data_IF_370082460184
#
_entry.id   IF_370082460184
#
_cell.length_a   1.000
_cell.length_b   1.000
_cell.length_c   1.000
_cell.angle_alpha   90.00
_cell.angle_beta   90.00
_cell.angle_gamma   90.00
#
_symmetry.space_group_name_H-M   'P 1'
#
loop_
_entity.id
_entity.type
_entity.pdbx_description
1 polymer ?
#
# COMPACT_ATOMS: atom_id res chain seq x y z
N UNK A 1 -18.68 0.16 -5.50
CA UNK A 1 -18.05 -0.80 -6.03
C UNK A 1 -17.00 -1.71 -5.09
N UNK A 2 -16.88 -2.81 -4.41
CA UNK A 2 -16.36 -3.15 -3.31
C UNK A 2 -14.88 -3.58 -4.26
N UNK A 3 -13.70 -3.87 -4.16
CA UNK A 3 -12.67 -4.37 -4.73
C UNK A 3 -11.75 -5.38 -3.89
N UNK A 4 -10.90 -6.15 -3.44
CA UNK A 4 -10.12 -7.03 -2.77
C UNK A 4 -9.05 -5.62 -2.51
N UNK A 5 -8.57 -5.93 -1.01
CA UNK A 5 -7.23 -5.10 -0.75
C UNK A 5 -6.40 -6.17 -0.36
N UNK A 6 -5.07 -6.05 -0.61
CA UNK A 6 -3.63 -6.86 -0.07
C UNK A 6 -2.90 -5.94 0.71
N UNK A 7 -2.78 -6.20 1.84
CA UNK A 7 -1.38 -5.19 2.87
C UNK A 7 -2.23 -4.49 3.46
N UNK A 8 -1.56 -3.65 3.78
CA UNK A 8 -1.91 -2.46 4.82
C UNK A 8 -2.24 -1.26 4.25
N UNK A 9 -1.78 -1.15 2.88
CA UNK A 9 -1.79 0.10 2.47
C UNK A 9 -2.66 0.47 1.20
N UNK A 10 -3.44 1.66 1.15
CA UNK A 10 -4.20 1.49 -0.35
C UNK A 10 -3.32 2.67 -1.23
N UNK A 11 -2.80 2.74 -2.31
CA UNK A 11 -2.90 3.70 -2.99
C UNK A 11 -3.08 4.24 -4.46
N UNK A 12 -3.84 5.52 -4.44
CA UNK A 12 -4.23 5.81 -5.40
C UNK A 12 -4.04 7.32 -5.69
N UNK A 13 -4.97 7.58 -7.37
CA UNK A 13 -4.83 9.01 -7.47
C UNK A 13 -6.50 9.11 -7.94
N UNK A 14 -6.96 10.06 -7.76
CA UNK A 14 -8.11 10.83 -8.17
C UNK A 14 -8.21 12.27 -8.24
N UNK A 15 -9.07 11.83 -9.71
CA UNK A 15 -9.38 13.86 -10.23
C UNK A 15 -10.55 14.07 -10.02
N UNK A 16 -11.44 14.75 -9.30
CA UNK A 16 -12.26 15.25 -8.95
C UNK A 16 -12.96 16.72 -8.62
N UNK A 17 -13.58 17.65 -8.56
CA UNK A 17 -13.69 18.57 -7.79
C UNK A 17 -13.80 18.49 -6.52
N UNK A 18 -14.66 17.52 -5.76
CA UNK A 18 -14.87 17.19 -4.34
C UNK A 18 -15.61 16.15 -3.94
N UNK A 19 -15.68 15.95 -2.58
CA UNK A 19 -15.97 14.23 -2.32
C UNK A 19 -15.82 13.24 -2.65
N UNK A 20 -14.48 13.10 -2.53
CA UNK A 20 -14.22 11.48 -2.81
C UNK A 20 -14.26 10.53 -1.53
N UNK A 21 -14.42 9.43 -1.78
CA UNK A 21 -14.63 8.84 -0.57
C UNK A 21 -14.00 7.58 -0.46
N UNK A 22 -13.35 7.08 0.25
CA UNK A 22 -13.32 5.35 0.45
C UNK A 22 -13.77 4.97 1.67
N UNK A 23 -14.31 2.96 1.34
CA UNK A 23 -14.53 2.55 2.77
C UNK A 23 -13.94 1.77 2.65
N UNK A 24 -13.41 1.18 3.84
CA UNK A 24 -12.94 0.00 4.28
C UNK A 24 -13.64 -1.40 5.12
N UNK A 25 -13.89 -2.39 4.51
CA UNK A 25 -14.87 -3.23 5.01
C UNK A 25 -13.62 -4.51 4.70
N UNK A 26 -14.63 -5.73 5.47
CA UNK A 26 -14.59 -7.06 5.99
C UNK A 26 -14.80 -7.80 4.29
N UNK A 27 -15.51 -7.28 3.53
CA UNK A 27 -16.45 -8.02 2.50
C UNK A 27 -15.98 -7.50 1.53
N UNK A 28 -16.96 -7.97 0.07
CA UNK A 28 -16.98 -7.10 -0.84
C UNK A 28 -18.56 -6.41 -1.04
N UNK A 29 -18.75 -5.75 0.24
CA UNK A 29 -19.97 -5.66 0.29
C UNK A 29 -20.02 -4.06 1.35
N UNK A 30 -20.81 -3.35 2.15
CA UNK A 30 -20.42 -2.38 3.21
C UNK A 30 -20.81 -3.66 4.07
N UNK A 31 -20.22 -3.44 5.29
CA UNK A 31 -19.85 -4.11 6.40
C UNK A 31 -20.34 -3.14 7.46
N UNK A 32 -20.52 -3.92 8.88
CA UNK A 32 -20.53 -3.23 10.36
C UNK A 32 -19.81 -4.55 11.18
N UNK A 33 -18.30 -3.61 11.42
CA UNK A 33 -17.78 -2.38 11.56
C UNK A 33 -17.40 -2.00 9.97
N UNK A 34 -17.21 -0.75 9.31
CA UNK A 34 -16.23 -0.15 8.35
C UNK A 34 -16.38 0.78 9.16
N UNK A 35 -14.88 1.38 8.17
CA UNK A 35 -14.15 2.57 8.62
C UNK A 35 -14.29 3.23 6.73
N UNK A 36 -14.82 4.79 7.03
CA UNK A 36 -14.69 5.57 5.86
C UNK A 36 -14.01 6.50 5.76
N UNK A 37 -13.15 6.94 5.02
CA UNK A 37 -12.39 8.14 4.59
C UNK A 37 -12.76 9.17 3.68
N UNK A 38 -13.12 10.18 3.87
CA UNK A 38 -13.48 11.02 3.44
C UNK A 38 -12.57 12.13 3.06
N UNK A 39 -12.19 12.49 0.94
CA UNK A 39 -11.08 13.18 1.17
C UNK A 39 -11.60 14.64 0.43
N UNK A 40 -11.78 16.08 0.67
CA UNK A 40 -12.36 17.24 -0.05
C UNK A 40 -13.61 17.08 -0.02
N UNK A 41 -14.44 16.17 1.44
CA UNK A 41 -15.56 16.29 1.30
C UNK A 41 -16.61 17.81 1.72
N UNK A 42 -17.83 18.01 1.45
CA UNK A 42 -18.54 18.86 2.17
C UNK A 42 -18.32 20.40 1.29
N UNK A 43 -18.51 19.44 -0.21
CA UNK A 43 -18.04 20.65 -1.55
C UNK A 43 -16.35 21.39 -1.11
N UNK A 44 -15.63 20.24 -1.12
CA UNK A 44 -14.29 20.74 -0.86
C UNK A 44 -13.58 20.93 0.03
N UNK A 45 -14.36 21.25 1.20
CA UNK A 45 -13.99 22.18 2.73
C UNK A 45 -12.95 21.05 3.54
N UNK A 46 -13.33 20.17 3.88
CA UNK A 46 -13.14 18.81 4.68
C UNK A 46 -12.93 17.62 3.93
N UNK A 47 -12.02 16.93 4.87
CA UNK A 47 -11.59 15.60 5.51
C UNK A 47 -11.65 14.87 6.68
N UNK A 48 -12.27 13.80 6.25
CA UNK A 48 -12.70 13.25 7.82
C UNK A 48 -12.45 11.43 7.97
N UNK A 49 -12.13 11.01 8.79
CA UNK A 49 -12.34 9.30 9.08
C UNK A 49 -13.59 9.04 9.74
N UNK A 50 -14.58 8.17 9.39
CA UNK A 50 -15.27 7.73 10.37
C UNK A 50 -15.46 6.27 10.77
N UNK A 51 -16.20 6.22 11.75
CA UNK A 51 -16.50 4.83 11.89
C UNK A 51 -18.29 4.51 12.15
N UNK A 52 -18.33 2.97 11.43
CA UNK A 52 -19.72 2.80 11.67
C UNK A 52 -20.45 4.01 11.33
N UNK A 53 -20.55 4.61 10.15
CA UNK A 53 -21.17 5.41 9.55
C UNK A 53 -21.65 6.73 10.77
N UNK A 54 -21.10 6.82 12.15
CA UNK A 54 -21.44 7.88 13.04
C UNK A 54 -20.69 8.81 12.60
N UNK A 55 -20.47 9.43 14.40
CA UNK A 55 -20.05 10.59 14.22
C UNK A 55 -18.28 10.65 13.63
N UNK A 56 -17.43 11.82 12.89
CA UNK A 56 -16.30 11.83 12.53
C UNK A 56 -15.50 11.77 13.88
N UNK A 57 -14.30 10.75 13.49
CA UNK A 57 -13.46 10.16 14.57
C UNK A 57 -12.07 11.37 14.47
N UNK A 58 -12.06 11.79 13.49
CA UNK A 58 -11.15 13.32 13.19
C UNK A 58 -11.72 14.08 12.12
N UNK A 59 -11.67 15.18 11.73
CA UNK A 59 -12.18 15.84 10.95
C UNK A 59 -11.23 16.75 10.60
N UNK A 60 -10.64 17.63 9.42
CA UNK A 60 -9.36 18.64 9.06
C UNK A 60 -9.38 19.51 7.94
N UNK A 61 -9.63 20.32 8.11
CA UNK A 61 -9.22 21.46 6.93
C UNK A 61 -9.04 20.95 5.52
N UNK A 62 -9.46 20.54 4.40
CA UNK A 62 -8.79 20.52 3.27
C UNK A 62 -9.30 21.36 2.15
N UNK A 63 -9.47 22.85 2.02
CA UNK A 63 -9.60 23.70 1.17
C UNK A 63 -8.82 22.95 0.05
N UNK A 64 -9.19 23.03 -1.21
CA UNK A 64 -8.52 22.75 -2.52
C UNK A 64 -7.64 21.14 -2.55
N UNK A 65 -7.72 20.63 -1.84
CA UNK A 65 -6.97 19.34 -1.58
C UNK A 65 -7.19 18.42 -2.98
N UNK A 66 -8.17 18.47 -3.67
CA UNK A 66 -8.87 17.76 -4.62
C UNK A 66 -8.95 18.82 -6.04
N UNK A 67 -9.08 18.19 -7.02
CA UNK A 67 -8.86 19.26 -8.40
C UNK A 67 -9.88 18.53 -9.19
N UNK A 68 -10.18 19.50 -10.02
CA UNK A 68 -10.70 18.19 -11.68
C UNK A 68 -9.95 18.54 -12.58
N UNK A 69 -9.42 19.39 -12.62
CA UNK A 69 -8.28 19.43 -14.10
C UNK A 69 -6.86 18.52 -14.19
N UNK A 70 -6.69 17.81 -12.77
CA UNK A 70 -5.22 16.87 -12.76
C UNK A 70 -5.94 15.89 -11.62
N UNK A 71 -4.91 14.53 -11.77
CA UNK A 71 -4.95 13.72 -10.69
C UNK A 71 -3.97 13.97 -9.78
N UNK A 72 -4.44 14.19 -8.27
CA UNK A 72 -3.77 13.94 -7.57
C UNK A 72 -3.62 12.47 -6.37
N UNK A 73 -2.79 11.78 -5.61
CA UNK A 73 -2.52 11.05 -5.51
C UNK A 73 -2.69 11.09 -3.97
N UNK A 74 -2.90 10.10 -3.10
CA UNK A 74 -3.33 9.89 -1.74
C UNK A 74 -3.31 8.60 -1.92
N UNK A 75 -3.02 8.72 -0.18
CA UNK A 75 -2.73 7.23 -0.10
C UNK A 75 -3.41 7.06 1.43
N UNK A 76 -3.98 5.97 1.90
CA UNK A 76 -4.62 5.39 3.28
C UNK A 76 -3.93 3.97 3.78
N UNK A 77 -3.22 4.21 5.28
CA UNK A 77 -2.60 3.02 5.69
C UNK A 77 -3.73 2.37 6.77
N UNK A 78 -4.05 0.96 7.10
CA UNK A 78 -4.75 0.63 7.90
C UNK A 78 -4.23 -0.44 9.02
N UNK A 79 -3.13 -0.28 9.51
CA UNK A 79 -2.21 -1.02 10.27
C UNK A 79 -2.06 -0.41 11.45
N UNK A 80 -1.68 -1.47 12.88
CA UNK A 80 -1.61 -1.08 14.44
C UNK A 80 -3.09 -0.40 15.08
N UNK A 81 -4.02 -1.05 14.40
CA UNK A 81 -5.39 -0.51 14.84
C UNK A 81 -5.36 1.18 14.65
N UNK A 82 -5.06 1.17 13.10
CA UNK A 82 -5.20 2.88 13.09
C UNK A 82 -5.41 3.16 11.81
N UNK A 83 -6.08 4.12 11.45
CA UNK A 83 -6.63 4.31 10.05
C UNK A 83 -5.60 6.32 9.60
N UNK A 84 -4.81 6.32 8.67
CA UNK A 84 -3.74 7.16 8.59
C UNK A 84 -4.53 7.36 7.20
N UNK A 85 -4.47 8.64 6.68
CA UNK A 85 -4.37 9.06 5.15
C UNK A 85 -2.99 10.06 5.01
N UNK A 86 -2.99 10.18 3.80
CA UNK A 86 -1.96 11.45 3.62
C UNK A 86 -1.93 11.43 1.89
N UNK A 87 -1.21 12.56 1.90
CA UNK A 87 -1.20 13.25 0.39
C UNK A 87 0.03 12.09 -0.42
N UNK A 88 0.04 11.78 -1.61
CA UNK A 88 1.34 11.41 -2.26
C UNK A 88 2.52 11.89 -2.17
N UNK A 89 3.91 11.75 -2.14
CA UNK A 89 5.03 12.27 -1.65
C UNK A 89 5.23 12.64 -0.45
N UNK A 90 4.00 12.32 0.28
CA UNK A 90 4.74 12.79 1.81
C UNK A 90 4.11 11.79 2.55
N UNK A 91 5.03 11.79 3.31
CA UNK A 91 5.25 10.52 4.61
C UNK A 91 4.36 10.83 5.85
N UNK A 92 4.48 12.24 6.31
CA UNK A 92 3.48 12.46 7.26
C UNK A 92 1.81 12.50 7.08
N UNK A 93 1.05 11.44 7.49
CA UNK A 93 -0.10 11.58 7.63
C UNK A 93 -0.86 13.07 7.78
N UNK A 94 -2.09 13.12 6.30
CA UNK A 94 -2.76 14.84 6.89
C UNK A 94 -3.83 14.22 8.25
N UNK A 95 -4.64 13.34 8.26
CA UNK A 95 -5.25 12.68 9.13
C UNK A 95 -5.03 11.08 9.68
N UNK A 96 -5.12 11.10 11.41
CA UNK A 96 -4.86 9.72 12.17
C UNK A 96 -6.16 10.14 13.02
N UNK A 97 -6.29 8.13 13.24
CA UNK A 97 -7.42 8.25 13.69
C UNK A 97 -7.42 6.29 14.24
N UNK A 98 -7.84 6.06 15.45
CA UNK A 98 -7.65 4.76 16.28
C UNK A 98 -8.85 4.17 15.81
N UNK A 99 -9.08 3.13 15.48
CA UNK A 99 -10.20 2.29 15.30
C UNK A 99 -10.85 1.62 16.11
N UNK A 100 -12.26 1.99 16.94
CA UNK A 100 -12.52 1.89 18.10
C UNK A 100 -12.84 0.58 18.34
N UNK A 101 -13.42 -0.44 17.58
CA UNK A 101 -13.26 -1.55 17.64
C UNK A 101 -12.71 -2.06 16.16
N UNK A 102 -11.59 -2.56 15.98
CA UNK A 102 -10.55 -3.19 15.21
C UNK A 102 -10.60 -4.40 14.59
N UNK A 103 -10.79 -4.69 13.35
CA UNK A 103 -11.27 -5.41 12.50
C UNK A 103 -10.68 -5.53 11.11
N UNK A 104 -10.55 -6.94 10.21
CA UNK A 104 -10.16 -7.59 9.43
C UNK A 104 -10.76 -6.66 8.29
N UNK A 105 -9.89 -5.47 7.94
CA UNK A 105 -9.91 -4.79 6.38
C UNK A 105 -9.52 -6.10 5.41
N UNK A 106 -10.43 -5.85 4.33
CA UNK A 106 -10.00 -7.43 3.31
C UNK A 106 -10.49 -6.45 1.74
N UNK A 107 -11.23 -5.27 2.13
CA UNK A 107 -12.02 -4.96 0.82
C UNK A 107 -11.83 -3.26 1.07
N UNK A 108 -11.86 -2.66 -0.23
CA UNK A 108 -12.22 -0.90 -0.13
C UNK A 108 -13.24 -0.91 -1.34
N UNK A 109 -13.86 0.10 -0.96
CA UNK A 109 -15.08 0.46 -1.66
C UNK A 109 -14.61 2.30 -2.27
N UNK A 110 -15.25 2.85 -3.09
CA UNK A 110 -14.80 4.04 -3.32
C UNK A 110 -15.79 4.84 -4.52
N UNK A 111 -16.28 6.21 -4.34
CA UNK A 111 -16.78 6.84 -4.36
C UNK A 111 -16.39 8.65 -4.97
N UNK A 112 -17.03 9.28 -5.73
CA UNK A 112 -17.10 10.79 -5.96
C UNK A 112 -18.89 10.75 -5.12
N UNK A 113 -18.93 11.33 -4.20
CA UNK A 113 -20.04 12.05 -3.83
C UNK A 113 -21.02 13.05 -4.70
N UNK A 114 -22.14 13.28 -3.93
CA UNK A 114 -23.73 13.93 -4.92
C UNK A 114 -23.01 15.45 -5.03
N UNK A 115 -23.02 15.49 -6.40
CA UNK A 115 -22.56 16.73 -7.54
C UNK A 115 -21.41 16.51 -8.35
N UNK A 116 -20.40 15.24 -7.82
CA UNK A 116 -19.11 15.07 -8.90
C UNK A 116 -18.96 13.89 -9.31
N UNK A 117 -17.98 14.44 -9.97
CA UNK A 117 -17.63 13.09 -11.11
C UNK A 117 -16.26 13.32 -10.79
N UNK A 118 -16.03 11.78 -10.65
CA UNK A 118 -14.21 11.54 -10.49
C UNK A 118 -14.13 10.11 -11.08
N UNK A 119 -12.56 10.46 -11.26
CA UNK A 119 -11.70 9.60 -12.26
C UNK A 119 -10.42 8.88 -11.22
N UNK A 120 -10.56 7.72 -11.08
CA UNK A 120 -10.00 7.19 -10.22
C UNK A 120 -8.97 5.73 -10.76
N UNK A 121 -7.47 6.31 -9.91
CA UNK A 121 -6.75 5.20 -10.45
C UNK A 121 -5.93 4.40 -9.31
N UNK A 122 -5.71 3.07 -9.15
CA UNK A 122 -4.98 2.31 -8.02
C UNK A 122 -3.94 1.62 -8.11
N UNK A 123 -3.17 1.94 -7.38
CA UNK A 123 -1.45 1.76 -7.49
C UNK A 123 -1.44 -0.15 -7.71
N UNK A 124 -2.23 -0.57 -6.17
CA UNK A 124 -2.30 -2.21 -6.16
C UNK A 124 -2.72 -2.83 -7.60
N UNK A 125 -3.21 -2.25 -8.58
CA UNK A 125 -3.59 -2.73 -9.52
C UNK A 125 -2.31 -2.78 -10.81
N UNK A 126 -1.51 -2.00 -11.17
CA UNK A 126 -0.83 -1.51 -11.69
C UNK A 126 0.42 -2.78 -12.02
N UNK A 127 0.62 -3.47 -13.31
CA UNK A 127 2.04 -4.30 -13.98
C UNK A 127 3.12 -3.61 -14.15
N UNK A 128 3.72 -3.92 -13.46
CA UNK A 128 5.06 -3.38 -14.01
C UNK A 128 6.06 -4.55 -14.50
N UNK A 129 6.60 -3.92 -15.45
CA UNK A 129 7.95 -4.60 -16.11
C UNK A 129 9.66 -4.20 -15.79
N UNK A 130 10.50 -4.86 -15.87
CA UNK A 130 11.60 -4.79 -15.51
C UNK A 130 12.68 -5.41 -16.80
N UNK A 131 13.40 -4.89 -17.01
CA UNK A 131 14.34 -5.28 -18.23
C UNK A 131 15.75 -6.07 -17.36
N UNK A 132 16.36 -7.10 -18.03
CA UNK A 132 17.33 -7.64 -17.37
C UNK A 132 18.12 -7.14 -17.20
N UNK A 133 18.60 -6.70 -16.21
CA UNK A 133 19.31 -5.95 -15.35
C UNK A 133 19.22 -5.66 -13.71
N UNK A 134 20.29 -4.81 -13.12
CA UNK A 134 20.06 -4.74 -11.81
C UNK A 134 19.75 -3.46 -11.17
N UNK A 135 19.43 -2.67 -12.11
CA UNK A 135 18.60 -1.28 -12.11
C UNK A 135 17.55 -1.63 -10.98
N UNK A 136 16.68 -0.65 -9.91
CA UNK A 136 16.11 -0.58 -9.55
C UNK A 136 15.40 0.65 -10.12
N UNK A 137 14.04 0.64 -10.18
CA UNK A 137 13.03 1.49 -10.27
C UNK A 137 12.11 1.43 -8.85
N UNK A 138 12.33 3.07 -8.40
CA UNK A 138 11.96 3.33 -6.80
C UNK A 138 10.43 3.62 -7.08
N UNK A 139 9.43 3.10 -5.99
CA UNK A 139 8.07 3.69 -5.75
C UNK A 139 7.94 4.45 -4.34
N UNK A 140 7.18 4.98 -3.91
CA UNK A 140 7.01 5.03 -2.74
C UNK A 140 6.23 4.49 -2.07
N UNK A 141 6.43 3.69 -0.67
CA UNK A 141 5.43 2.98 0.24
C UNK A 141 5.09 3.95 0.98
N UNK A 142 3.93 3.58 1.73
CA UNK A 142 3.37 4.41 2.64
C UNK A 142 3.08 3.26 3.63
N UNK A 143 3.13 3.58 4.97
CA UNK A 143 3.48 2.39 6.22
C UNK A 143 4.67 1.15 6.59
N UNK A 144 4.01 -0.07 6.85
CA UNK A 144 4.99 -0.83 7.14
C UNK A 144 5.34 -2.12 6.44
N UNK A 145 4.50 -2.60 5.53
CA UNK A 145 3.98 -3.57 4.93
C UNK A 145 3.75 -3.61 3.36
N UNK A 146 4.26 -4.17 2.71
CA UNK A 146 3.65 -4.05 1.15
C UNK A 146 3.43 -5.80 0.92
N UNK A 147 2.30 -5.93 0.14
CA UNK A 147 2.38 -7.36 -0.47
C UNK A 147 2.27 -7.12 -2.42
N UNK A 148 2.96 -7.67 -2.64
CA UNK A 148 3.13 -7.96 -4.28
C UNK A 148 3.13 -9.34 -4.52
N UNK A 149 2.83 -9.26 -6.04
CA UNK A 149 2.84 -10.75 -6.76
C UNK A 149 4.08 -10.54 -8.17
N UNK A 150 4.59 -11.59 -8.54
CA UNK A 150 5.59 -11.88 -9.14
C UNK A 150 5.77 -12.85 -9.92
N UNK A 151 6.39 -12.89 -11.44
CA UNK A 151 6.13 -13.88 -12.35
C UNK A 151 7.73 -12.99 -12.98
N UNK A 152 8.49 -14.20 -12.33
CA UNK A 152 10.09 -14.45 -12.81
C UNK A 152 10.92 -16.01 -13.23
N UNK A 153 11.96 -16.00 -13.81
CA UNK A 153 12.65 -17.11 -14.45
C UNK A 153 13.42 -17.60 -13.27
N UNK A 154 14.31 -16.68 -12.23
CA UNK A 154 15.28 -16.66 -11.88
C UNK A 154 15.06 -16.39 -10.09
N UNK A 155 15.45 -14.75 -10.33
CA UNK A 155 15.35 -13.92 -8.99
C UNK A 155 14.38 -12.59 -9.28
N UNK A 156 13.58 -12.49 -7.53
CA UNK A 156 12.80 -10.97 -7.93
C UNK A 156 13.87 -10.42 -6.59
N UNK A 157 14.32 -9.65 -6.97
CA UNK A 157 14.90 -8.00 -6.20
C UNK A 157 13.88 -6.96 -5.92
N UNK A 158 14.15 -7.06 -4.27
CA UNK A 158 13.20 -5.76 -3.92
C UNK A 158 14.58 -4.69 -3.20
N UNK A 159 14.52 -3.54 -2.94
CA UNK A 159 15.52 -2.53 -2.77
C UNK A 159 14.34 -1.59 -1.43
N UNK A 160 14.71 -1.38 -0.71
CA UNK A 160 14.20 -0.35 0.67
C UNK A 160 15.84 0.67 0.73
N UNK A 161 14.49 2.08 0.38
CA UNK A 161 15.63 2.83 0.59
C UNK A 161 15.01 4.40 1.07
N UNK A 162 15.78 4.94 1.60
CA UNK A 162 15.34 6.40 1.80
C UNK A 162 14.91 7.23 0.92
N UNK A 163 14.45 7.25 -0.05
CA UNK A 163 14.55 8.16 -1.17
C UNK A 163 14.16 7.47 -2.03
N UNK A 164 14.07 8.30 -3.89
CA UNK A 164 13.67 7.25 -4.99
C UNK A 164 14.77 7.34 -5.78
N UNK A 165 16.10 6.66 -5.08
CA UNK A 165 17.46 6.48 -5.11
C UNK A 165 17.99 5.75 -4.78
N UNK A 166 19.25 5.06 -4.89
CA UNK A 166 19.88 3.96 -4.28
C UNK A 166 20.42 5.33 -2.87
N UNK A 167 20.00 4.64 -1.62
CA UNK A 167 20.71 5.75 -0.56
C UNK A 167 21.31 4.48 0.62
N UNK A 168 22.14 5.42 1.72
CA UNK A 168 22.49 4.12 3.08
C UNK A 168 21.88 4.61 4.06
N UNK A 169 21.44 3.82 4.84
CA UNK A 169 21.01 2.29 4.36
C UNK A 169 20.33 1.88 3.37
N UNK A 170 20.83 1.05 2.55
CA UNK A 170 19.56 0.36 2.16
C UNK A 170 19.71 -0.99 2.38
N UNK A 171 17.98 -1.94 2.14
CA UNK A 171 18.34 -3.30 2.23
C UNK A 171 17.77 -3.68 1.21
N UNK A 172 18.33 -5.10 0.59
CA UNK A 172 17.55 -5.51 -0.28
C UNK A 172 17.83 -7.21 -0.18
N UNK A 173 16.50 -7.72 -0.49
CA UNK A 173 15.62 -8.96 -0.20
C UNK A 173 16.12 -9.44 -1.54
N UNK A 174 15.98 -10.61 -1.77
CA UNK A 174 16.40 -11.72 -2.81
C UNK A 174 15.86 -12.46 -2.66
N UNK A 175 14.66 -13.05 -3.13
CA UNK A 175 13.29 -13.92 -3.40
C UNK A 175 13.79 -14.98 -4.65
N UNK A 176 14.04 -16.19 -4.40
CA UNK A 176 14.93 -16.94 -5.83
C UNK A 176 16.19 -16.51 -5.91
N UNK A 177 16.63 -15.90 -5.99
CA UNK A 177 18.16 -15.87 -5.84
C UNK A 177 19.25 -17.20 -6.10
N UNK A 178 20.12 -16.93 -6.53
CA UNK A 178 21.16 -18.31 -6.84
C UNK A 178 20.52 -19.77 -7.62
N UNK A 179 20.16 -19.41 -9.25
CA UNK A 179 18.73 -19.98 -9.13
C UNK A 179 17.79 -20.39 -9.12
N UNK A 180 16.87 -19.82 -8.27
CA UNK A 180 15.65 -20.01 -7.90
C UNK A 180 16.08 -20.79 -6.56
N UNK A 181 17.40 -21.00 -6.07
CA UNK A 181 17.35 -21.88 -4.39
C UNK A 181 17.50 -21.28 -3.58
N UNK A 182 18.09 -20.07 -3.23
CA UNK A 182 17.74 -19.13 -1.88
C UNK A 182 17.19 -17.99 -1.89
N UNK A 183 17.02 -17.19 -0.64
CA UNK A 183 16.31 -15.90 -0.77
C UNK A 183 17.27 -15.42 0.83
N UNK A 184 17.59 -14.38 0.34
CA UNK A 184 18.86 -13.57 1.12
C UNK A 184 17.55 -11.93 1.33
N UNK A 185 18.71 -11.77 2.80
CA UNK A 185 18.03 -10.06 3.34
C UNK A 185 20.13 -9.71 3.44
N UNK A 186 20.21 -8.52 2.54
CA UNK A 186 21.71 -8.03 3.12
C UNK A 186 21.39 -6.72 3.41
N UNK A 187 22.81 -5.87 4.08
CA UNK A 187 22.79 -4.68 4.61
C UNK A 187 23.88 -3.72 3.12
N UNK A 188 23.26 -2.38 2.33
CA UNK A 188 24.18 -1.71 1.72
C UNK A 188 25.50 -2.64 0.61
N UNK A 189 24.74 -3.53 -0.05
CA UNK A 189 25.37 -4.61 -0.62
C UNK A 189 26.28 -5.00 -0.50
N UNK A 190 26.81 -5.54 0.88
CA UNK A 190 27.78 -5.97 1.57
C UNK A 190 27.55 -7.70 1.89
N UNK A 191 27.92 -8.62 2.41
CA UNK A 191 27.46 -9.93 2.91
C UNK A 191 25.86 -10.20 3.10
N UNK A 192 25.57 -11.35 2.92
CA UNK A 192 23.85 -11.51 3.47
C UNK A 192 23.61 -11.75 4.70
N UNK A 193 23.04 -10.71 5.64
CA UNK A 193 22.71 -10.84 6.65
C UNK A 193 22.33 -12.06 7.25
N UNK A 194 21.00 -13.07 6.32
CA UNK A 194 20.13 -13.99 6.45
C UNK A 194 20.34 -14.41 5.13
N UNK A 195 20.25 -15.59 4.80
CA UNK A 195 20.08 -16.46 3.37
C UNK A 195 19.35 -18.04 3.98
N UNK A 196 18.48 -18.21 3.08
CA UNK A 196 17.67 -19.32 3.82
C UNK A 196 17.43 -20.14 2.11
N UNK A 197 17.45 -21.60 2.32
CA UNK A 197 16.96 -22.80 1.00
C UNK A 197 14.97 -22.44 0.70
N UNK A 198 15.59 -21.85 -0.22
CA UNK A 198 14.07 -21.30 -0.96
C UNK A 198 13.47 -22.41 -2.30
N UNK A 199 14.21 -23.20 -2.39
CA UNK A 199 14.22 -23.66 -3.87
C UNK A 199 12.72 -23.96 -4.60
N UNK A 200 12.94 -23.34 -5.66
CA UNK A 200 11.96 -23.24 -6.97
C UNK A 200 10.84 -21.94 -6.35
N UNK A 201 11.27 -20.86 -5.42
CA UNK A 201 10.17 -20.49 -4.83
C UNK A 201 9.40 -19.13 -5.75
N UNK A 202 10.34 -18.91 -7.15
CA UNK A 202 9.42 -18.13 -7.85
C UNK A 202 9.36 -18.63 -9.10
N UNK A 203 8.03 -18.51 -10.13
CA UNK A 203 8.25 -19.14 -11.34
C UNK A 203 7.59 -18.26 -12.20
N UNK A 204 8.07 -18.48 -13.69
CA UNK A 204 7.70 -17.31 -15.04
C UNK A 204 6.63 -17.76 -15.29
N UNK A 205 6.14 -19.51 -15.19
CA UNK A 205 4.44 -19.07 -15.84
C UNK A 205 3.39 -19.14 -14.64
N UNK A 206 3.56 -18.74 -13.73
CA UNK A 206 2.75 -18.59 -12.55
C UNK A 206 3.38 -17.20 -11.48
N UNK A 207 2.10 -16.26 -11.05
CA UNK A 207 2.14 -15.27 -10.26
C UNK A 207 2.04 -15.81 -9.35
N UNK A 208 3.37 -15.59 -8.22
CA UNK A 208 3.61 -15.57 -6.97
C UNK A 208 3.55 -14.85 -6.12
N UNK A 209 2.73 -14.77 -4.87
CA UNK A 209 2.13 -13.64 -4.35
C UNK A 209 2.98 -13.57 -2.83
N UNK A 210 3.60 -12.54 -2.46
CA UNK A 210 4.18 -12.40 -1.57
C UNK A 210 4.17 -10.73 -0.48
N UNK A 211 4.14 -11.29 0.75
CA UNK A 211 4.53 -9.88 1.54
C UNK A 211 5.39 -9.55 2.06
N UNK A 212 5.91 -8.58 2.44
CA UNK A 212 7.32 -7.62 2.82
C UNK A 212 6.97 -6.43 3.90
N UNK A 213 7.03 -7.28 5.07
CA UNK A 213 6.93 -6.10 6.07
C UNK A 213 8.47 -6.08 6.49
N UNK A 214 8.51 -4.35 7.07
CA UNK A 214 9.99 -3.30 8.09
C UNK A 214 9.15 -2.35 8.78
N UNK A 215 8.56 -3.72 9.92
CA UNK A 215 8.33 -3.26 11.19
C UNK A 215 8.82 -3.50 12.23
N UNK A 216 9.16 -2.39 13.46
CA UNK A 216 9.52 -2.55 14.41
C UNK A 216 11.47 -3.36 14.58
N UNK A 217 11.74 -2.55 13.43
CA UNK A 217 13.34 -3.06 13.84
C UNK A 217 13.86 -4.46 12.86
N UNK A 218 12.46 -5.01 12.17
CA UNK A 218 12.69 -6.55 11.36
C UNK A 218 11.81 -6.46 10.07
N UNK A 219 12.96 -6.80 9.13
CA UNK A 219 12.44 -7.10 7.96
C UNK A 219 12.12 -8.41 7.52
N UNK A 220 10.88 -8.71 7.27
CA UNK A 220 10.12 -10.25 6.92
C UNK A 220 9.91 -10.41 5.85
N UNK A 221 9.96 -11.29 4.59
CA UNK A 221 8.65 -11.52 3.62
C UNK A 221 8.88 -13.21 3.95
N UNK A 222 7.08 -13.18 3.30
CA UNK A 222 6.76 -14.68 3.22
C UNK A 222 5.49 -14.76 2.26
N UNK A 223 5.34 -15.94 1.82
CA UNK A 223 3.68 -15.64 0.76
C UNK A 223 2.77 -15.34 1.10
N UNK A 224 2.36 -14.80 0.52
CA UNK A 224 0.59 -14.16 0.60
C UNK A 224 0.20 -15.39 1.92
N UNK A 225 -0.36 -15.23 2.92
CA UNK A 225 -1.27 -15.96 4.17
C UNK A 225 -0.26 -16.78 4.57
N UNK A 226 1.20 -16.93 4.51
CA UNK A 226 1.72 -17.54 5.64
C UNK A 226 2.64 -16.67 6.62
N UNK A 227 3.37 -17.44 7.56
CA UNK A 227 4.39 -16.92 8.17
C UNK A 227 5.70 -16.82 7.58
N UNK A 228 6.70 -16.19 7.91
CA UNK A 228 7.92 -15.49 6.91
C UNK A 228 8.82 -16.92 6.61
N UNK A 229 9.41 -17.13 5.93
CA UNK A 229 10.25 -18.16 5.49
C UNK A 229 11.87 -17.90 5.73
#
# INVERSE_FOLDING_TARGET
>A
RFRDIGGKCLRFQVKTAHDAHIALTSAAEETDPMVEVFIGAWEGAASAIRFKKADDLVKVDTPDILSEEEYREFWVTFDDDEVRMGKGGDWEPLMRATIPEPFQITHYGYSTGWGAVGWWQFHNERRLDTEDSVAYTFEPVYGDSITFSVSCGHDAHLALTSGPEETTPMYEIFIGGWENQHSAIRLNKGDDMIKVDTADIVCCEEEKKFWLSFKNGHIRVGFKDSDPF
#
